data_IF_696788044837
#
_entry.id   IF_696788044837
#
_cell.length_a   1.000
_cell.length_b   1.000
_cell.length_c   1.000
_cell.angle_alpha   90.00
_cell.angle_beta   90.00
_cell.angle_gamma   90.00
#
_symmetry.space_group_name_H-M   'P 1'
#
loop_
_entity.id
_entity.type
_entity.pdbx_description
1 polymer ?
#
# COMPACT_ATOMS: atom_id res chain seq x y z
N UNK A 1 34.89 2.83 -49.78
CA UNK A 1 33.62 3.51 -49.76
C UNK A 1 32.86 1.80 -49.71
N UNK A 2 33.33 1.02 -48.44
CA UNK A 2 32.50 0.46 -47.81
C UNK A 2 32.41 0.56 -46.17
N UNK A 3 33.14 1.33 -45.46
CA UNK A 3 33.09 1.82 -44.31
C UNK A 3 31.83 2.71 -43.98
N UNK A 4 31.64 3.87 -45.00
CA UNK A 4 30.68 4.31 -44.38
C UNK A 4 29.24 4.01 -44.65
N UNK A 5 28.98 3.08 -45.58
CA UNK A 5 27.91 2.06 -45.48
C UNK A 5 27.76 1.30 -44.45
N UNK A 6 28.87 0.33 -43.71
CA UNK A 6 28.74 -0.30 -42.68
C UNK A 6 28.24 0.80 -41.23
N UNK A 7 28.62 1.75 -41.41
CA UNK A 7 28.53 2.91 -40.40
C UNK A 7 27.49 3.17 -40.06
N UNK A 8 26.62 3.48 -41.67
CA UNK A 8 24.91 4.53 -41.62
C UNK A 8 24.30 2.84 -41.40
N UNK A 9 24.06 1.94 -42.00
CA UNK A 9 23.85 0.56 -41.09
C UNK A 9 24.34 0.14 -39.79
N UNK A 10 25.21 0.32 -39.38
CA UNK A 10 25.21 0.22 -37.85
C UNK A 10 24.58 1.39 -36.86
N UNK A 11 24.51 2.71 -37.38
CA UNK A 11 23.82 3.90 -36.49
C UNK A 11 22.51 4.04 -37.17
N UNK A 12 21.53 3.17 -38.19
CA UNK A 12 19.98 2.62 -37.88
C UNK A 12 20.29 1.64 -37.66
N UNK A 13 20.68 0.98 -37.57
CA UNK A 13 20.37 -0.25 -36.35
C UNK A 13 20.38 -0.17 -34.99
N UNK A 14 21.40 0.81 -34.57
CA UNK A 14 21.47 1.62 -33.32
C UNK A 14 20.39 2.39 -32.90
N UNK A 15 19.87 3.69 -34.28
CA UNK A 15 18.47 4.28 -33.87
C UNK A 15 16.99 3.54 -33.53
N UNK A 16 17.51 1.94 -34.33
CA UNK A 16 16.21 1.75 -33.81
C UNK A 16 16.00 0.62 -32.56
N UNK A 17 17.81 0.20 -32.39
CA UNK A 17 17.46 -0.34 -30.77
C UNK A 17 16.80 0.46 -30.07
N UNK A 18 17.48 1.45 -29.90
CA UNK A 18 17.29 3.10 -28.85
C UNK A 18 15.39 3.39 -28.96
N UNK A 19 15.12 3.14 -29.70
CA UNK A 19 13.66 3.37 -30.19
C UNK A 19 12.83 2.20 -29.28
N UNK A 20 13.35 0.58 -29.93
CA UNK A 20 12.91 -0.13 -29.42
C UNK A 20 12.84 -1.02 -27.47
N UNK A 21 14.28 -0.08 -27.15
CA UNK A 21 13.92 0.16 -25.57
C UNK A 21 13.54 1.22 -25.03
N UNK A 22 13.61 2.40 -25.40
CA UNK A 22 12.23 3.14 -25.02
C UNK A 22 10.76 2.67 -25.02
N UNK A 23 10.38 2.40 -26.12
CA UNK A 23 9.07 1.54 -26.27
C UNK A 23 8.93 0.24 -24.84
N UNK A 24 9.73 -0.15 -24.71
CA UNK A 24 9.89 -1.34 -23.74
C UNK A 24 10.22 -0.64 -22.53
N UNK A 25 11.00 -0.22 -22.14
CA UNK A 25 11.03 0.93 -20.65
C UNK A 25 10.07 1.41 -20.51
N UNK A 26 8.83 2.03 -21.48
CA UNK A 26 7.54 3.20 -21.11
C UNK A 26 6.84 2.08 -20.53
N UNK A 27 6.44 0.69 -21.02
CA UNK A 27 5.66 -0.29 -20.87
C UNK A 27 5.98 -0.80 -19.95
N UNK A 28 7.21 -1.29 -19.36
CA UNK A 28 8.11 -1.83 -18.13
C UNK A 28 7.90 -1.03 -16.80
N UNK A 29 7.55 0.12 -16.70
CA UNK A 29 7.43 1.40 -16.08
C UNK A 29 5.67 1.52 -15.66
N UNK A 30 4.79 1.56 -16.67
CA UNK A 30 3.68 1.16 -16.49
C UNK A 30 2.91 -0.05 -16.20
N UNK A 31 3.63 -0.73 -16.31
CA UNK A 31 3.42 -2.54 -15.65
C UNK A 31 3.45 -2.61 -14.02
N UNK A 32 4.77 -1.91 -13.97
CA UNK A 32 5.57 -1.60 -12.48
C UNK A 32 4.81 -1.01 -12.01
N UNK A 33 4.26 0.50 -12.42
CA UNK A 33 3.45 1.00 -11.29
C UNK A 33 1.83 0.80 -11.07
N UNK A 34 1.22 -0.41 -11.99
CA UNK A 34 0.28 -1.17 -11.67
C UNK A 34 0.19 -2.58 -10.76
N UNK A 35 1.65 -2.83 -11.11
CA UNK A 35 2.05 -4.16 -10.03
C UNK A 35 1.95 -3.43 -8.51
N UNK A 36 3.11 -2.46 -8.34
CA UNK A 36 2.86 -1.56 -7.16
C UNK A 36 1.31 -1.42 -6.42
N UNK A 37 0.45 -0.81 -7.57
CA UNK A 37 -0.80 -0.29 -6.87
C UNK A 37 -0.92 -1.63 -6.30
N UNK A 38 -1.08 -2.93 -7.31
CA UNK A 38 -2.02 -4.22 -6.42
C UNK A 38 -1.32 -4.49 -5.36
N UNK A 39 -0.17 -4.43 -5.41
CA UNK A 39 0.55 -5.21 -4.14
C UNK A 39 -0.03 -4.31 -2.32
N UNK A 40 0.23 -3.19 -3.14
CA UNK A 40 -0.30 -2.05 -1.68
C UNK A 40 -1.91 -2.51 -1.59
N UNK A 41 -2.85 -2.33 -2.15
CA UNK A 41 -4.00 -3.41 -1.97
C UNK A 41 -4.45 -4.40 -1.00
N UNK A 42 -3.18 -4.99 -1.53
CA UNK A 42 -3.08 -6.53 -0.70
C UNK A 42 -2.04 -6.71 0.78
N UNK A 43 -1.39 -5.85 0.72
CA UNK A 43 -1.00 -5.73 1.33
C UNK A 43 -1.81 -5.05 2.51
N UNK A 44 -2.60 -4.27 2.47
CA UNK A 44 -3.32 -3.09 3.46
C UNK A 44 -4.58 -4.41 3.85
N UNK A 45 -5.25 -4.78 2.20
CA UNK A 45 -6.42 -5.76 3.09
C UNK A 45 -5.98 -6.94 3.61
N UNK A 46 -4.99 -7.36 3.65
CA UNK A 46 -3.96 -8.55 4.65
C UNK A 46 -4.36 -8.06 5.82
N UNK A 47 -3.58 -7.01 6.11
CA UNK A 47 -3.79 -6.13 7.52
C UNK A 47 -5.15 -6.28 8.20
N UNK A 48 -5.89 -5.80 7.47
CA UNK A 48 -7.47 -5.72 7.86
C UNK A 48 -8.00 -7.37 8.26
N UNK A 49 -7.73 -7.99 7.46
CA UNK A 49 -8.20 -8.96 7.29
C UNK A 49 -7.71 -9.90 8.15
N UNK A 50 -6.76 -10.15 8.56
CA UNK A 50 -5.49 -10.47 10.33
C UNK A 50 -6.23 -9.86 11.62
N UNK A 51 -6.59 -8.24 11.52
CA UNK A 51 -7.45 -8.01 13.04
C UNK A 51 -8.63 -8.54 12.91
N UNK A 52 -9.14 -8.31 11.37
CA UNK A 52 -10.56 -8.94 11.71
C UNK A 52 -10.81 -10.51 12.42
N UNK A 53 -9.88 -11.17 11.90
CA UNK A 53 -9.67 -12.80 12.64
C UNK A 53 -8.83 -13.08 13.57
N UNK A 54 -7.91 -12.18 14.05
CA UNK A 54 -8.42 -12.14 15.19
C UNK A 54 -8.76 -11.54 16.67
N UNK A 55 -9.69 -10.93 16.27
CA UNK A 55 -11.06 -10.51 17.05
C UNK A 55 -11.59 -11.68 16.97
N UNK A 56 -12.24 -12.10 15.69
CA UNK A 56 -13.19 -13.35 15.64
C UNK A 56 -12.80 -14.46 16.67
N UNK A 57 -11.50 -14.85 16.51
CA UNK A 57 -10.93 -15.77 17.27
C UNK A 57 -10.40 -15.65 18.73
N UNK A 58 -10.00 -14.40 19.04
CA UNK A 58 -10.07 -14.49 20.23
C UNK A 58 -11.00 -13.65 20.73
N UNK A 59 -11.72 -13.81 22.01
CA UNK A 59 -12.89 -12.95 22.29
C UNK A 59 -12.26 -12.21 23.83
N UNK A 60 -10.90 -12.61 24.34
CA UNK A 60 -10.46 -11.82 25.51
C UNK A 60 -9.86 -10.63 24.46
N UNK A 61 -9.18 -10.82 23.72
CA UNK A 61 -9.11 -9.81 22.41
C UNK A 61 -10.02 -8.66 22.02
N UNK A 62 -11.11 -9.08 21.37
CA UNK A 62 -12.23 -8.72 21.06
C UNK A 62 -13.06 -8.15 22.28
N UNK A 63 -12.73 -8.47 23.65
CA UNK A 63 -13.45 -7.67 24.50
C UNK A 63 -12.77 -6.79 25.31
N UNK A 64 -11.15 -6.56 25.06
CA UNK A 64 -10.22 -5.66 25.50
C UNK A 64 -10.43 -4.38 24.18
N UNK A 65 -10.24 -4.81 22.97
CA UNK A 65 -10.84 -4.34 21.99
C UNK A 65 -12.10 -3.11 21.99
N UNK A 66 -12.74 -3.79 22.63
CA UNK A 66 -14.45 -3.19 22.79
C UNK A 66 -14.11 -2.42 23.94
N UNK A 67 -14.11 -3.04 25.25
CA UNK A 67 -13.58 -1.65 25.89
C UNK A 67 -12.71 -0.64 26.28
N UNK A 68 -11.60 -0.69 25.26
CA UNK A 68 -10.80 0.36 24.55
C UNK A 68 -11.57 1.60 24.02
N UNK A 69 -12.43 1.38 23.30
CA UNK A 69 -13.27 1.88 22.30
C UNK A 69 -13.86 2.60 23.26
N UNK A 70 -15.11 2.38 24.04
CA UNK A 70 -15.90 2.45 24.77
C UNK A 70 -15.81 3.04 26.58
N UNK A 71 -14.49 2.57 26.78
CA UNK A 71 -14.43 3.15 28.13
C UNK A 71 -12.51 3.11 28.46
N UNK A 72 -12.20 3.45 27.79
CA UNK A 72 -10.52 3.49 27.54
C UNK A 72 -9.71 3.80 29.06
N UNK A 73 -10.53 4.65 29.98
CA UNK A 73 -9.95 5.20 31.10
C UNK A 73 -10.46 3.76 31.85
N UNK A 74 -11.09 2.78 32.31
CA UNK A 74 -10.88 1.66 32.88
C UNK A 74 -9.68 0.62 32.23
N UNK A 75 -9.18 1.13 31.43
CA UNK A 75 -8.35 0.29 30.93
C UNK A 75 -6.33 0.51 31.97
N UNK A 76 -6.38 -0.57 32.95
CA UNK A 76 -5.36 -0.54 33.52
C UNK A 76 -3.90 -1.79 32.87
N UNK A 77 -2.82 -1.67 33.05
CA UNK A 77 -1.88 -2.62 33.97
C UNK A 77 -1.58 -3.29 32.05
N UNK A 78 -1.86 -4.50 31.95
CA UNK A 78 -1.79 -5.25 30.29
C UNK A 78 -2.99 -4.92 29.42
N UNK A 79 -4.00 -4.87 30.16
CA UNK A 79 -4.99 -4.28 29.07
C UNK A 79 -4.89 -3.10 28.12
N UNK A 80 -4.41 -2.20 29.09
CA UNK A 80 -4.03 -0.67 28.38
C UNK A 80 -2.72 -1.00 27.04
N UNK A 81 -1.55 -1.79 27.95
CA UNK A 81 -0.93 -1.79 26.39
C UNK A 81 -1.15 -2.91 25.43
N UNK A 82 -1.97 -3.74 25.76
CA UNK A 82 -2.80 -4.63 24.43
C UNK A 82 -3.42 -3.71 23.66
N UNK A 83 -4.38 -3.38 24.43
CA UNK A 83 -4.94 -1.88 23.48
C UNK A 83 -4.47 -1.14 22.52
N UNK A 84 -3.27 -0.21 23.07
CA UNK A 84 -2.57 0.77 22.62
C UNK A 84 -1.61 0.04 21.49
N UNK A 85 -1.05 -1.46 21.74
CA UNK A 85 -0.70 -2.07 20.42
C UNK A 85 -1.35 -2.53 19.41
N UNK A 86 -2.99 -2.77 19.19
CA UNK A 86 -3.66 -2.90 18.65
C UNK A 86 -3.90 -1.44 17.78
N UNK A 87 -3.90 -0.09 18.34
CA UNK A 87 -4.52 0.93 17.89
C UNK A 87 -3.09 1.33 17.34
N UNK A 88 -1.81 1.15 17.54
CA UNK A 88 -0.52 1.48 16.67
C UNK A 88 -0.72 0.52 15.68
N UNK A 89 -0.83 -0.70 15.59
CA UNK A 89 -0.80 -1.45 13.84
C UNK A 89 -1.66 -1.28 13.52
N UNK A 90 -3.43 -0.36 13.58
CA UNK A 90 -4.01 0.31 12.49
C UNK A 90 -3.53 1.82 12.44
N UNK A 91 -2.56 2.44 13.30
CA UNK A 91 -1.93 3.69 13.18
C UNK A 91 -0.90 3.45 11.65
N UNK A 92 -0.17 2.56 11.88
CA UNK A 92 0.72 1.48 11.18
C UNK A 92 0.04 1.81 9.50
N UNK A 93 -1.14 0.93 9.44
CA UNK A 93 -1.98 0.02 8.43
C UNK A 93 -1.93 1.74 7.71
N UNK A 94 -2.77 2.75 8.48
CA UNK A 94 -3.40 4.39 8.16
C UNK A 94 -1.86 4.98 7.47
N UNK A 95 -0.79 4.85 8.30
CA UNK A 95 0.64 5.53 7.91
C UNK A 95 0.90 4.62 6.48
N UNK A 96 1.04 3.64 6.39
CA UNK A 96 1.75 3.19 4.88
C UNK A 96 0.06 3.56 4.31
N UNK A 97 -0.83 3.57 4.13
CA UNK A 97 -2.00 4.22 2.70
C UNK A 97 -1.65 5.68 2.69
N UNK A 98 -1.57 6.81 3.66
CA UNK A 98 -1.27 7.47 3.67
C UNK A 98 -0.02 8.28 2.87
N UNK A 99 0.87 7.24 2.49
CA UNK A 99 2.51 7.59 2.57
C UNK A 99 2.09 7.30 0.94
N UNK A 100 1.48 5.84 1.00
CA UNK A 100 1.10 5.26 -0.60
C UNK A 100 0.45 5.84 -1.42
N UNK A 101 -0.83 7.02 -0.93
CA UNK A 101 -1.45 7.67 -1.29
C UNK A 101 -1.02 8.82 -1.93
N UNK A 102 0.37 9.56 -1.13
CA UNK A 102 1.40 10.87 -1.45
C UNK A 102 2.13 10.32 -2.62
N UNK A 103 2.42 9.34 -2.75
CA UNK A 103 3.38 8.70 -3.50
C UNK A 103 2.51 8.12 -5.33
N UNK A 104 1.12 7.97 -5.18
CA UNK A 104 0.51 7.94 -5.80
C UNK A 104 0.38 6.25 -6.44
N UNK A 105 0.83 5.74 -5.61
CA UNK A 105 0.66 3.94 -5.71
C UNK A 105 -0.44 3.33 -5.09
N UNK A 106 -1.46 4.15 -4.40
CA UNK A 106 -2.54 3.65 -4.06
C UNK A 106 -4.05 3.91 -5.02
N UNK A 107 -4.87 3.79 -5.23
CA UNK A 107 -6.14 3.87 -5.87
C UNK A 107 -7.03 4.78 -5.26
N UNK A 108 -7.13 6.10 -6.04
CA UNK A 108 -7.89 7.07 -5.07
C UNK A 108 -9.36 6.94 -4.76
N UNK A 109 -9.91 5.73 -5.54
CA UNK A 109 -11.16 5.33 -4.74
C UNK A 109 -10.61 4.45 -3.71
N UNK A 110 -9.90 3.69 -3.03
CA UNK A 110 -9.13 3.13 -2.11
C UNK A 110 -8.96 4.19 -0.89
N UNK A 111 -8.61 5.26 -1.58
CA UNK A 111 -8.02 5.81 -0.47
C UNK A 111 -9.49 6.84 -0.01
N UNK A 112 -10.03 7.11 -0.98
CA UNK A 112 -11.65 7.98 -0.70
C UNK A 112 -12.47 6.93 0.49
N UNK A 113 -12.45 5.71 0.37
CA UNK A 113 -13.27 4.47 1.55
C UNK A 113 -12.64 4.71 3.14
N UNK A 114 -11.37 5.13 2.86
CA UNK A 114 -10.54 5.45 3.88
C UNK A 114 -10.53 6.43 4.29
N UNK A 115 -10.53 7.41 3.71
CA UNK A 115 -11.07 8.62 4.43
C UNK A 115 -12.35 9.24 5.26
N UNK A 116 -13.32 8.51 4.53
CA UNK A 116 -14.85 8.17 4.79
C UNK A 116 -14.54 7.33 6.47
N UNK A 117 -13.81 6.29 6.49
CA UNK A 117 -13.51 5.48 7.59
C UNK A 117 -12.65 6.30 9.13
N UNK A 118 -11.77 6.83 8.50
CA UNK A 118 -11.04 8.21 9.41
C UNK A 118 -11.84 9.06 9.89
N UNK A 119 -12.22 9.72 9.06
CA UNK A 119 -14.00 10.71 9.50
C UNK A 119 -14.87 10.39 10.43
N UNK A 120 -15.20 9.22 10.53
CA UNK A 120 -16.62 8.53 11.37
C UNK A 120 -15.59 8.11 12.38
N UNK A 121 -14.27 7.94 12.38
CA UNK A 121 -13.77 7.68 13.70
C UNK A 121 -13.25 9.41 14.94
N UNK A 122 -13.30 10.41 14.00
CA UNK A 122 -13.59 11.70 14.89
C UNK A 122 -14.76 12.22 15.00
N UNK A 123 -15.73 11.65 14.64
CA UNK A 123 -17.28 12.35 14.43
C UNK A 123 -17.69 12.06 16.13
#
# INVERSE_FOLDING_TARGET
>A
MNWEAISAIGQIVGAIGVVVSLIYVATEVRNSARATQLASRRSISEIFTLLSRQLAEHPDLRELYYRGLHDFESLEGTDLVGFAQVMLQLFRAYEEAYYGHLEGDVDPRLWRGWEAAMRDING
#
